data_IF_629333591835
#
_entry.id   IF_629333591835
#
_cell.length_a   1.000
_cell.length_b   1.000
_cell.length_c   1.000
_cell.angle_alpha   90.00
_cell.angle_beta   90.00
_cell.angle_gamma   90.00
#
_symmetry.space_group_name_H-M   'P 1'
#
loop_
_entity.id
_entity.type
_entity.pdbx_description
1 polymer ?
#
# COMPACT_ATOMS: atom_id res chain seq x y z
N UNK A 1 10.40 -12.57 15.01
CA UNK A 1 9.94 -13.75 15.61
C UNK A 1 9.07 -14.42 14.80
N UNK A 2 8.76 -15.88 14.63
CA UNK A 2 7.93 -16.31 13.86
C UNK A 2 6.01 -16.31 13.52
N UNK A 3 5.65 -15.74 14.88
CA UNK A 3 4.78 -14.80 15.45
C UNK A 3 4.15 -13.90 14.72
N UNK A 4 5.11 -13.25 14.28
CA UNK A 4 4.74 -11.56 13.85
C UNK A 4 5.21 -11.79 12.57
N UNK A 5 5.44 -12.51 11.62
CA UNK A 5 5.37 -12.68 10.29
C UNK A 5 4.87 -13.94 9.61
N UNK A 6 3.81 -13.61 8.54
CA UNK A 6 3.40 -14.58 7.82
C UNK A 6 3.77 -14.45 5.96
N UNK A 7 3.98 -15.66 5.55
CA UNK A 7 4.13 -15.53 3.96
C UNK A 7 2.72 -15.37 3.33
N UNK A 8 2.36 -15.24 2.56
CA UNK A 8 0.93 -14.63 1.98
C UNK A 8 1.55 -15.05 0.16
N UNK A 9 0.26 -15.17 -0.23
CA UNK A 9 -0.06 -15.69 -1.72
C UNK A 9 0.27 -14.56 -2.52
N UNK A 10 1.16 -13.82 -2.70
CA UNK A 10 1.29 -12.36 -3.26
C UNK A 10 0.24 -11.50 -1.90
N UNK A 11 0.92 -10.32 -1.66
CA UNK A 11 0.15 -8.83 -1.10
C UNK A 11 -1.21 -8.64 -1.21
N UNK A 12 -1.71 -8.92 -2.51
CA UNK A 12 -3.28 -8.57 -2.90
C UNK A 12 -4.15 -9.73 -2.37
N UNK A 13 -3.56 -10.85 -1.69
CA UNK A 13 -4.73 -11.87 -1.16
C UNK A 13 -4.73 -11.41 0.48
N UNK A 14 -3.40 -10.72 0.61
CA UNK A 14 -3.16 -10.57 2.23
C UNK A 14 -4.02 -9.45 2.49
N UNK A 15 -3.76 -7.73 2.33
CA UNK A 15 -4.03 -6.77 1.78
C UNK A 15 -6.33 -7.51 1.76
N UNK A 16 -6.72 -7.99 1.21
CA UNK A 16 -8.16 -8.37 1.34
C UNK A 16 -8.54 -8.87 2.24
N UNK A 17 -8.00 -10.31 2.95
CA UNK A 17 -8.02 -10.88 4.43
C UNK A 17 -7.82 -10.00 5.44
N UNK A 18 -6.89 -9.26 5.33
CA UNK A 18 -6.73 -8.36 6.60
C UNK A 18 -7.51 -7.39 6.79
N UNK A 19 -8.66 -6.65 6.18
CA UNK A 19 -9.60 -6.04 6.07
C UNK A 19 -10.66 -6.66 6.49
N UNK A 20 -11.19 -7.87 6.01
CA UNK A 20 -12.02 -8.96 7.02
C UNK A 20 -11.70 -9.47 7.91
N UNK A 21 -10.18 -9.39 8.52
CA UNK A 21 -9.74 -10.20 9.66
C UNK A 21 -9.87 -8.75 11.04
N UNK A 22 -9.48 -7.58 10.37
CA UNK A 22 -10.03 -5.85 11.22
C UNK A 22 -11.20 -5.91 11.89
N UNK A 23 -11.91 -6.11 10.90
CA UNK A 23 -13.68 -5.90 11.18
C UNK A 23 -13.70 -6.59 12.09
N UNK A 24 -13.03 -7.88 12.84
CA UNK A 24 -13.63 -9.07 14.03
C UNK A 24 -12.73 -9.18 14.67
N UNK A 25 -11.23 -8.61 14.65
CA UNK A 25 -10.98 -8.28 15.56
C UNK A 25 -11.01 -7.10 16.71
N UNK A 26 -11.09 -5.71 15.62
CA UNK A 26 -10.91 -4.67 16.92
C UNK A 26 -12.18 -4.91 17.39
N UNK A 27 -12.30 -4.74 18.83
CA UNK A 27 -13.48 -4.37 19.15
C UNK A 27 -14.84 -3.70 19.11
N UNK A 28 -16.05 -4.35 19.03
CA UNK A 28 -17.03 -3.92 18.21
C UNK A 28 -17.76 -2.52 18.20
N UNK A 29 -18.08 -1.53 17.29
CA UNK A 29 -18.02 -0.16 16.96
C UNK A 29 -19.79 0.33 17.07
N UNK A 30 -19.93 1.47 17.69
CA UNK A 30 -21.28 1.88 17.32
C UNK A 30 -20.81 2.15 16.29
N UNK A 31 -22.16 1.73 15.33
CA UNK A 31 -22.37 1.77 14.16
C UNK A 31 -22.10 0.76 13.11
N UNK A 32 -22.21 1.02 11.70
CA UNK A 32 -21.40 0.52 10.65
C UNK A 32 -20.04 0.65 10.71
N UNK A 33 -19.24 -0.24 11.00
CA UNK A 33 -17.70 -0.17 11.42
C UNK A 33 -17.24 0.33 9.88
N UNK A 34 -16.05 0.72 9.54
CA UNK A 34 -15.32 1.89 8.87
C UNK A 34 -13.76 1.34 8.41
N UNK A 35 -13.38 1.26 7.01
CA UNK A 35 -12.40 1.34 6.67
C UNK A 35 -11.91 2.47 6.12
N UNK A 36 -11.27 2.96 6.25
CA UNK A 36 -10.12 3.90 5.37
C UNK A 36 -9.09 3.58 4.75
N UNK A 37 -9.06 4.45 3.30
CA UNK A 37 -8.22 4.41 2.51
C UNK A 37 -7.93 5.66 1.63
N UNK A 38 -6.93 5.76 1.04
CA UNK A 38 -6.56 6.86 0.21
C UNK A 38 -7.27 6.74 -0.80
N UNK A 39 -7.55 8.13 -1.56
CA UNK A 39 -8.27 7.85 -2.94
C UNK A 39 -7.14 8.52 -3.58
N UNK A 40 -6.71 8.03 -4.95
CA UNK A 40 -7.16 6.91 -5.49
C UNK A 40 -6.32 5.81 -4.32
N UNK A 41 -6.53 4.39 -4.58
CA UNK A 41 -6.58 3.43 -3.79
C UNK A 41 -6.39 1.92 -4.50
N UNK A 42 -5.45 1.15 -4.36
CA UNK A 42 -5.72 -0.11 -4.53
C UNK A 42 -6.54 -1.09 -4.53
N UNK A 43 -7.37 -1.76 -5.40
CA UNK A 43 -9.02 -1.77 -5.78
C UNK A 43 -8.54 -3.27 -4.50
N UNK A 44 -8.11 -3.95 -3.98
CA UNK A 44 -8.49 -5.15 -2.74
C UNK A 44 -8.56 -4.44 -1.41
N UNK A 45 -8.41 -3.20 -1.25
CA UNK A 45 -8.49 -2.35 0.10
C UNK A 45 -10.39 -2.45 0.50
N UNK A 46 -11.04 -1.53 -1.20
CA UNK A 46 -12.01 -1.46 -0.75
C UNK A 46 -13.00 -2.80 -1.06
N UNK A 47 -12.13 -3.92 -1.77
CA UNK A 47 -13.17 -4.75 -1.96
C UNK A 47 -12.72 -5.78 -0.58
N UNK A 48 -11.83 -6.13 0.42
CA UNK A 48 -11.84 -6.37 1.48
C UNK A 48 -12.63 -6.00 2.63
N UNK A 49 -12.61 -3.95 2.35
CA UNK A 49 -13.67 -3.30 2.97
C UNK A 49 -15.11 -4.18 2.89
N UNK A 50 -16.07 -4.30 1.89
CA UNK A 50 -16.96 -4.76 1.29
C UNK A 50 -17.14 -5.91 1.73
N UNK A 51 -16.49 -6.75 1.35
CA UNK A 51 -16.82 -8.08 2.09
C UNK A 51 -16.56 -8.28 3.52
N UNK A 52 -15.93 -7.40 4.19
CA UNK A 52 -16.27 -7.69 6.17
C UNK A 52 -17.43 -6.61 6.16
N UNK A 53 -18.22 -5.96 5.36
CA UNK A 53 -19.74 -5.45 5.62
C UNK A 53 -19.19 -4.06 6.24
N UNK A 54 -18.03 -3.69 6.01
CA UNK A 54 -17.67 -1.87 6.32
C UNK A 54 -17.84 -1.44 5.18
N UNK A 55 -17.72 -0.03 6.06
CA UNK A 55 -18.61 1.30 5.35
C UNK A 55 -16.88 1.09 5.06
N UNK A 56 -16.41 1.83 3.37
CA UNK A 56 -15.71 1.93 2.66
C UNK A 56 -15.29 4.06 2.67
N UNK A 57 -14.53 4.54 3.63
CA UNK A 57 -14.53 6.18 3.60
C UNK A 57 -12.85 6.23 2.79
N UNK A 58 -13.17 7.00 2.12
CA UNK A 58 -11.87 7.20 0.81
C UNK A 58 -11.50 8.92 1.22
N UNK A 59 -10.44 8.87 1.60
CA UNK A 59 -9.55 9.53 1.79
C UNK A 59 -9.13 10.51 1.08
N UNK A 60 -9.56 12.08 0.35
CA UNK A 60 -8.59 12.60 -0.79
C UNK A 60 -7.32 12.89 -0.87
N UNK A 61 -6.10 12.17 -1.58
CA UNK A 61 -5.27 12.37 -1.91
C UNK A 61 -4.42 13.18 -3.00
N UNK A 62 -3.81 14.72 -2.76
CA UNK A 62 -3.67 15.25 -3.96
C UNK A 62 -2.70 15.88 -4.24
N UNK A 63 -2.46 17.13 -5.11
CA UNK A 63 -0.80 17.81 -4.95
C UNK A 63 -0.82 18.76 -3.53
N UNK A 64 -2.21 19.03 -3.26
CA UNK A 64 -2.35 20.04 -1.95
C UNK A 64 -1.87 19.49 -0.70
N UNK A 65 -1.96 17.95 -0.38
CA UNK A 65 -1.88 16.94 0.98
C UNK A 65 -0.66 16.28 0.45
N UNK A 66 -0.18 16.47 -0.68
CA UNK A 66 1.43 15.74 -0.71
C UNK A 66 1.27 14.54 -1.39
N UNK A 67 -0.15 14.34 -1.66
CA UNK A 67 -0.49 12.83 -2.07
C UNK A 67 -0.73 11.61 -0.92
N UNK A 68 -0.81 12.42 0.33
CA UNK A 68 -1.27 11.69 1.67
C UNK A 68 -2.19 11.92 1.97
N UNK A 69 -3.44 11.10 2.79
CA UNK A 69 -4.25 11.58 3.32
C UNK A 69 -3.67 13.05 4.09
N UNK A 70 -4.90 13.66 4.68
CA UNK A 70 -5.17 14.31 5.72
C UNK A 70 -5.86 13.41 7.12
N UNK A 71 -4.79 13.43 7.84
CA UNK A 71 -5.39 13.18 8.82
C UNK A 71 -5.99 13.67 10.36
N UNK A 72 -5.82 15.19 9.87
CA UNK A 72 -6.49 16.21 10.74
C UNK A 72 -7.66 16.28 10.12
N UNK A 73 -8.01 15.87 8.79
CA UNK A 73 -9.72 16.28 8.48
C UNK A 73 -10.50 14.83 9.04
N UNK A 74 -9.90 14.08 9.17
CA UNK A 74 -11.02 13.14 9.72
C UNK A 74 -11.77 13.10 11.12
N UNK A 75 -12.61 12.95 11.13
CA UNK A 75 -13.37 13.40 11.76
C UNK A 75 -13.68 12.31 13.43
N UNK A 76 -13.97 12.63 14.34
CA UNK A 76 -13.93 12.19 15.40
C UNK A 76 -15.32 11.02 15.38
N UNK A 77 -16.11 10.94 15.49
CA UNK A 77 -17.45 10.20 14.71
C UNK A 77 -17.26 8.82 13.61
N UNK A 78 -16.11 9.19 13.06
CA UNK A 78 -15.44 8.48 11.86
C UNK A 78 -14.33 7.89 12.66
N UNK A 79 -13.21 8.16 13.14
CA UNK A 79 -12.38 7.44 14.21
C UNK A 79 -13.20 6.44 14.94
N UNK A 80 -14.21 6.78 15.81
CA UNK A 80 -14.38 6.20 16.85
C UNK A 80 -15.19 4.58 16.42
N UNK A 81 -15.57 4.66 14.86
CA UNK A 81 -15.83 3.30 14.01
C UNK A 81 -15.10 3.01 13.36
N UNK A 82 -13.89 3.28 12.70
CA UNK A 82 -13.10 2.84 11.89
C UNK A 82 -12.62 1.27 12.73
N UNK A 83 -11.76 0.61 12.00
CA UNK A 83 -11.52 -0.49 12.18
C UNK A 83 -10.32 -0.85 11.47
N UNK A 84 -9.72 -0.17 10.57
CA UNK A 84 -8.90 -0.68 9.74
C UNK A 84 -8.50 0.97 9.00
N UNK A 85 -7.47 1.26 8.63
CA UNK A 85 -6.37 2.54 7.84
C UNK A 85 -5.71 1.88 7.13
N UNK A 86 -5.84 2.00 5.83
CA UNK A 86 -4.86 1.30 4.84
C UNK A 86 -4.10 2.73 4.25
N UNK A 87 -2.71 2.48 4.77
CA UNK A 87 -1.40 3.59 3.58
C UNK A 87 -0.91 2.71 3.11
N UNK A 88 -0.61 3.53 1.86
CA UNK A 88 0.09 3.00 0.60
C UNK A 88 1.81 4.17 0.89
N UNK A 89 2.71 3.18 0.97
CA UNK A 89 3.91 4.35 0.83
C UNK A 89 5.47 3.58 0.61
N UNK A 90 5.98 3.63 -0.71
CA UNK A 90 4.93 4.67 -1.49
C UNK A 90 3.78 4.17 -2.14
N UNK A 91 3.60 5.70 -2.38
CA UNK A 91 1.60 5.81 -2.62
C UNK A 91 1.90 4.93 -4.35
N UNK A 92 1.04 4.25 -4.36
CA UNK A 92 0.32 4.40 -5.60
C UNK A 92 -1.48 4.42 -6.26
N UNK A 93 -1.29 5.54 -7.20
CA UNK A 93 -0.20 5.50 -7.96
C UNK A 93 1.01 7.08 -7.88
N UNK A 94 0.53 7.68 -7.21
CA UNK A 94 1.17 8.73 -7.28
C UNK A 94 3.16 9.01 -6.17
N UNK A 95 3.01 7.81 -6.27
CA UNK A 95 4.59 7.60 -5.43
C UNK A 95 5.21 8.61 -4.67
N UNK A 96 3.99 9.10 -3.63
CA UNK A 96 4.65 9.96 -2.62
C UNK A 96 5.22 8.92 -1.56
N UNK A 97 5.87 9.79 -0.37
CA UNK A 97 6.75 8.61 0.74
C UNK A 97 5.91 9.42 1.87
N UNK A 98 5.20 8.46 3.18
CA UNK A 98 5.14 8.87 4.16
C UNK A 98 6.14 9.06 5.01
N UNK A 99 6.62 10.56 5.47
CA UNK A 99 7.37 10.78 6.62
C UNK A 99 7.17 10.14 8.18
N UNK A 100 8.25 9.70 8.69
CA UNK A 100 8.22 9.46 10.18
C UNK A 100 7.69 9.99 10.88
N UNK A 101 7.40 11.42 10.77
CA UNK A 101 6.08 12.39 11.37
C UNK A 101 4.88 11.84 11.07
N UNK A 102 4.57 11.88 9.87
CA UNK A 102 3.04 11.21 9.54
C UNK A 102 3.23 9.89 9.86
N UNK A 103 3.75 8.75 10.01
CA UNK A 103 3.38 7.44 10.07
C UNK A 103 3.48 7.75 12.40
N UNK A 104 4.69 8.41 12.84
CA UNK A 104 3.76 8.92 14.20
C UNK A 104 2.40 9.57 14.38
N UNK A 105 1.84 10.24 13.75
CA UNK A 105 0.95 10.41 13.84
C UNK A 105 -0.32 9.90 13.26
N UNK A 106 -0.41 8.83 12.37
CA UNK A 106 -0.83 7.58 11.83
C UNK A 106 -1.35 6.94 13.33
N UNK A 107 0.10 6.26 13.59
CA UNK A 107 0.33 5.72 15.27
C UNK A 107 -0.79 6.08 16.16
N UNK A 108 -0.37 7.43 16.94
CA UNK A 108 -0.94 7.88 17.59
C UNK A 108 -2.52 7.99 17.38
N UNK A 109 -2.97 8.03 16.56
CA UNK A 109 -4.28 7.96 15.90
C UNK A 109 -4.92 6.48 16.13
N UNK A 110 -3.91 5.71 15.76
CA UNK A 110 -4.52 4.06 15.61
C UNK A 110 -4.53 3.80 17.31
N UNK A 111 -3.53 3.78 18.44
CA UNK A 111 -3.70 3.77 19.94
C UNK A 111 -5.09 4.37 20.52
N UNK A 112 -4.76 5.44 19.89
CA UNK A 112 -6.29 6.37 20.65
C UNK A 112 -7.63 5.59 20.52
N UNK A 113 -7.72 5.29 19.14
CA UNK A 113 -9.23 5.08 18.75
C UNK A 113 -9.07 2.97 18.67
N UNK A 114 -7.77 2.45 18.60
CA UNK A 114 -8.00 1.26 18.68
C UNK A 114 -8.22 0.37 17.39
N UNK A 115 -8.12 1.11 16.18
CA UNK A 115 -7.81 0.72 14.86
C UNK A 115 -6.75 -0.20 14.25
N UNK A 116 -6.81 -1.06 12.95
CA UNK A 116 -5.33 -1.35 12.63
C UNK A 116 -4.94 -0.27 11.86
N UNK A 117 -3.95 -0.03 11.14
CA UNK A 117 -2.70 0.10 10.21
C UNK A 117 -2.59 -0.65 9.29
N UNK A 118 -3.30 -0.77 8.39
CA UNK A 118 -2.58 -1.77 7.50
C UNK A 118 -1.74 -0.94 6.18
N UNK A 119 0.01 -1.37 6.29
CA UNK A 119 0.77 -0.68 5.72
C UNK A 119 1.29 -1.28 4.38
N UNK A 120 0.71 -1.01 3.17
CA UNK A 120 1.15 -1.31 1.75
C UNK A 120 2.45 -1.07 1.60
N UNK A 121 3.77 -1.45 1.67
CA UNK A 121 4.83 -1.39 1.13
C UNK A 121 5.51 -2.00 0.57
N UNK A 122 4.10 -2.49 -0.67
CA UNK A 122 5.33 -2.90 -1.46
C UNK A 122 6.04 -2.83 -2.83
N UNK A 123 6.29 -1.00 -2.69
CA UNK A 123 7.23 -0.32 -3.22
C UNK A 123 8.17 0.23 -2.64
N UNK A 124 8.20 -0.39 -1.58
CA UNK A 124 9.77 0.63 -0.65
C UNK A 124 10.79 0.00 -1.20
N UNK A 125 10.99 -0.81 -2.36
CA UNK A 125 12.17 -0.85 -2.85
C UNK A 125 12.63 -0.10 -3.89
N UNK A 126 11.94 0.19 -4.77
CA UNK A 126 11.39 1.19 -5.87
C UNK A 126 11.35 3.14 -5.15
N UNK A 127 12.96 3.20 -5.00
CA UNK A 127 12.70 4.92 -4.76
C UNK A 127 13.74 5.17 -5.57
N UNK A 128 13.68 6.35 -5.82
CA UNK A 128 14.55 7.70 -6.91
C UNK A 128 15.63 7.93 -5.90
N UNK A 129 15.59 8.16 -4.69
CA UNK A 129 16.81 9.32 -3.81
C UNK A 129 16.59 8.74 -2.23
N UNK A 130 15.89 8.85 -1.69
CA UNK A 130 15.93 8.13 -0.14
C UNK A 130 15.59 6.45 -0.24
N UNK A 131 15.79 5.61 0.61
CA UNK A 131 14.95 4.91 0.65
C UNK A 131 13.52 5.08 1.37
N UNK A 132 12.32 4.55 1.44
CA UNK A 132 11.18 4.72 2.19
C UNK A 132 11.47 3.91 3.51
N UNK A 133 10.78 5.17 5.03
CA UNK A 133 10.89 4.27 5.98
C UNK A 133 9.41 3.24 5.89
N UNK A 134 9.44 2.44 7.04
CA UNK A 134 8.67 1.27 7.05
C UNK A 134 7.52 2.04 8.34
N UNK A 135 6.11 1.54 8.52
CA UNK A 135 5.35 2.03 9.54
C UNK A 135 5.81 1.04 10.82
N UNK A 136 6.58 -0.10 10.73
CA UNK A 136 6.69 -1.00 11.68
C UNK A 136 8.23 0.51 12.34
N UNK A 137 8.87 0.59 12.21
CA UNK A 137 9.57 2.08 12.83
C UNK A 137 9.48 2.65 13.70
N UNK A 138 7.88 2.82 13.27
CA UNK A 138 6.96 3.22 14.53
C UNK A 138 6.18 2.70 16.02
N UNK A 139 6.07 1.87 15.12
CA UNK A 139 4.35 0.88 15.93
C UNK A 139 5.44 0.59 17.20
N UNK A 140 6.58 1.09 17.84
CA UNK A 140 7.00 0.10 18.61
C UNK A 140 7.45 -1.41 18.79
N UNK A 141 7.72 -1.99 20.19
CA UNK A 141 7.88 -3.06 20.59
C UNK A 141 7.43 -4.53 20.07
N UNK A 142 6.42 -4.06 20.35
CA UNK A 142 5.28 -5.22 20.09
C UNK A 142 4.60 -5.08 18.89
N UNK A 143 5.00 -4.04 17.96
CA UNK A 143 4.02 -3.38 16.86
C UNK A 143 2.81 -3.30 16.51
N UNK A 144 2.18 -3.39 18.01
CA UNK A 144 0.85 -2.90 18.46
C UNK A 144 -0.19 -2.18 17.27
N UNK A 145 -1.31 -2.23 17.29
CA UNK A 145 -1.87 -1.95 16.06
C UNK A 145 -1.47 -2.05 14.66
N UNK A 146 -0.27 -2.50 14.13
CA UNK A 146 0.12 -2.02 13.00
C UNK A 146 0.55 -3.94 12.55
N UNK A 147 0.40 -3.23 11.01
CA UNK A 147 0.41 -4.82 9.99
C UNK A 147 1.50 -4.42 8.84
N UNK A 148 2.64 -4.42 8.21
CA UNK A 148 3.15 -3.95 7.05
C UNK A 148 2.88 -5.20 5.94
N UNK A 149 2.82 -4.71 4.63
CA UNK A 149 2.71 -5.86 3.87
C UNK A 149 3.64 -5.40 2.81
N UNK A 150 4.76 -6.49 2.26
CA UNK A 150 6.03 -6.74 1.43
C UNK A 150 5.29 -7.72 0.20
N UNK A 151 6.03 -7.66 -1.01
CA UNK A 151 5.84 -8.12 -1.98
C UNK A 151 7.19 -8.71 -2.73
N UNK A 152 7.40 -10.04 -3.14
CA UNK A 152 8.31 -9.75 -4.40
C UNK A 152 8.30 -9.40 -5.68
N UNK A 153 6.69 -9.28 -5.82
CA UNK A 153 6.21 -8.45 -7.03
C UNK A 153 6.76 -7.21 -7.91
N UNK A 154 7.11 -6.46 -6.65
CA UNK A 154 7.72 -5.40 -7.24
C UNK A 154 9.04 -5.04 -6.90
N UNK A 155 9.41 -5.43 -5.90
CA UNK A 155 10.79 -5.39 -5.67
C UNK A 155 11.56 -6.36 -6.32
N UNK A 156 11.48 -7.90 -6.67
CA UNK A 156 11.95 -8.61 -7.52
C UNK A 156 11.41 -8.91 -8.92
N UNK A 157 10.74 -7.78 -9.21
CA UNK A 157 9.99 -7.95 -10.45
C UNK A 157 9.35 -9.83 -11.01
N UNK A 158 9.05 -10.30 -9.76
CA UNK A 158 8.65 -11.43 -9.45
C UNK A 158 6.62 -11.53 -9.53
N UNK A 159 5.85 -10.73 -9.81
CA UNK A 159 4.25 -10.87 -10.18
C UNK A 159 3.64 -12.32 -9.72
N UNK A 160 4.64 -12.81 -11.49
CA UNK A 160 3.59 -14.30 -11.52
C UNK A 160 3.92 -15.34 -10.00
N UNK A 161 4.85 -15.52 -9.58
CA UNK A 161 5.47 -15.99 -8.38
C UNK A 161 4.27 -15.65 -7.62
N UNK A 162 3.47 -14.92 -7.45
CA UNK A 162 2.79 -14.95 -6.22
C UNK A 162 3.28 -15.35 -4.63
N UNK A 163 4.36 -14.47 -4.20
CA UNK A 163 5.02 -14.64 -3.13
C UNK A 163 4.63 -12.70 -2.65
N UNK A 164 4.76 -13.11 -0.98
CA UNK A 164 4.96 -11.79 -0.41
C UNK A 164 4.61 -12.14 1.41
N UNK A 165 4.71 -11.48 2.05
CA UNK A 165 4.58 -11.64 3.64
C UNK A 165 3.64 -10.42 4.42
N UNK A 166 3.29 -10.60 5.17
CA UNK A 166 2.96 -9.49 6.40
C UNK A 166 3.61 -9.50 7.45
N UNK A 167 3.77 -8.16 7.99
CA UNK A 167 5.11 -8.36 9.83
C UNK A 167 4.28 -7.52 10.14
N UNK A 168 3.66 -7.69 11.57
CA UNK A 168 3.53 -6.63 12.69
C UNK A 168 2.91 -7.55 13.61
N UNK A 169 1.80 -6.84 14.10
CA UNK A 169 0.91 -7.08 15.53
C UNK A 169 0.64 -8.73 15.52
N UNK A 170 1.32 -9.17 16.87
CA UNK A 170 1.29 -10.68 17.03
C UNK A 170 -0.35 -11.02 17.04
N UNK A 171 -1.11 -10.28 17.69
CA UNK A 171 -2.23 -10.24 18.19
C UNK A 171 -3.18 -10.91 16.91
N UNK A 172 -2.92 -9.37 16.53
CA UNK A 172 -3.60 -9.27 14.80
C UNK A 172 -2.99 -10.45 13.91
N UNK A 173 -2.07 -11.11 13.49
CA UNK A 173 -1.68 -11.86 12.74
C UNK A 173 -1.94 -13.30 13.58
N UNK A 174 -2.25 -13.85 14.47
CA UNK A 174 -2.40 -15.24 15.42
C UNK A 174 -4.08 -15.23 14.53
N UNK A 175 -4.68 -14.11 14.64
CA UNK A 175 -6.44 -14.13 14.15
C UNK A 175 -6.54 -13.94 12.13
N UNK A 176 -5.33 -12.98 11.74
CA UNK A 176 -5.01 -13.21 10.56
C UNK A 176 -4.78 -14.54 10.26
N UNK A 177 -4.14 -15.87 10.80
CA UNK A 177 -3.07 -16.68 10.48
C UNK A 177 -5.12 -17.52 10.39
N UNK A 178 -5.73 -17.91 11.46
CA UNK A 178 -7.07 -18.29 11.76
C UNK A 178 -8.16 -18.62 10.12
N UNK A 179 -8.15 -17.12 9.70
CA UNK A 179 -8.85 -16.57 8.79
C UNK A 179 -8.39 -17.58 7.50
N UNK A 180 -6.97 -17.29 7.57
CA UNK A 180 -6.49 -17.47 6.19
C UNK A 180 -6.07 -19.29 5.96
N UNK A 181 -6.13 -20.15 7.29
CA UNK A 181 -6.23 -21.51 7.30
C UNK A 181 -6.86 -21.64 6.76
N UNK A 182 -8.50 -21.56 6.72
CA UNK A 182 -9.77 -21.78 6.49
C UNK A 182 -9.55 -20.99 4.42
N UNK A 183 -9.46 -19.90 4.63
CA UNK A 183 -9.95 -18.81 3.52
C UNK A 183 -9.39 -18.72 2.12
N UNK A 184 -7.45 -19.15 2.86
CA UNK A 184 -6.89 -18.72 1.26
C UNK A 184 -5.84 -19.82 0.94
N UNK A 185 -5.97 -19.76 -0.20
CA UNK A 185 -4.54 -21.05 -0.24
C UNK A 185 -2.74 -20.47 0.33
N UNK A 186 -2.58 -21.59 0.30
CA UNK A 186 -1.05 -22.19 1.11
C UNK A 186 -0.19 -21.72 -0.54
N UNK A 187 0.77 -20.84 0.20
CA UNK A 187 2.21 -20.42 -0.63
C UNK A 187 2.67 -22.34 -1.01
N UNK A 188 2.84 -22.45 -1.89
CA UNK A 188 3.40 -23.90 -2.87
C UNK A 188 5.29 -24.19 -2.04
N UNK A 189 5.39 -24.80 -1.44
CA UNK A 189 7.12 -24.96 -0.44
C UNK A 189 7.97 -24.41 -1.79
N UNK A 190 7.80 -24.90 -3.42
CA UNK A 190 9.02 -24.28 -3.81
C UNK A 190 8.96 -22.93 -4.28
N UNK A 191 7.80 -22.28 -4.06
CA UNK A 191 7.72 -20.89 -4.03
C UNK A 191 8.03 -20.15 -2.97
N UNK A 192 8.25 -20.74 -1.64
CA UNK A 192 8.93 -20.28 -0.65
C UNK A 192 10.06 -20.43 -0.39
N UNK A 193 10.88 -21.20 -1.56
CA UNK A 193 12.01 -21.88 -1.46
C UNK A 193 12.70 -20.42 -2.45
N UNK A 194 11.80 -20.15 -3.69
CA UNK A 194 12.08 -19.10 -4.83
C UNK A 194 12.49 -17.42 -3.87
N UNK A 195 11.25 -17.40 -2.81
CA UNK A 195 11.42 -16.23 -2.06
C UNK A 195 12.20 -16.35 -1.35
N UNK A 196 12.84 -17.59 -0.60
CA UNK A 196 14.05 -17.34 0.48
C UNK A 196 15.56 -16.75 -0.40
N UNK A 197 15.54 -17.25 -1.61
CA UNK A 197 16.44 -16.62 -2.65
C UNK A 197 16.47 -15.55 -3.16
N UNK A 198 15.19 -14.83 -3.42
CA UNK A 198 15.08 -13.35 -3.80
C UNK A 198 15.26 -12.70 -2.68
N UNK A 199 14.59 -12.80 -1.42
CA UNK A 199 14.81 -11.74 -0.37
C UNK A 199 16.31 -12.06 -0.09
N UNK A 200 17.21 -12.96 -0.26
CA UNK A 200 18.63 -13.12 0.03
C UNK A 200 19.61 -13.00 -0.81
N UNK A 201 18.91 -12.21 -2.42
CA UNK A 201 20.01 -11.31 -3.11
C UNK A 201 19.13 -10.04 -3.36
N UNK A 202 19.91 -9.09 -3.05
CA UNK A 202 20.09 -7.30 -3.31
C UNK A 202 20.53 -6.98 -4.58
N UNK A 203 21.31 -7.45 -4.91
CA UNK A 203 22.39 -7.34 -6.38
C UNK A 203 20.73 -6.99 -7.55
N UNK A 204 20.03 -7.99 -7.54
CA UNK A 204 18.94 -7.72 -8.31
C UNK A 204 17.77 -6.66 -8.27
N UNK A 205 17.72 -6.37 -7.05
CA UNK A 205 16.83 -5.67 -6.57
C UNK A 205 17.64 -3.82 -6.70
N UNK A 206 18.81 -3.66 -6.30
CA UNK A 206 19.63 -2.62 -7.15
C UNK A 206 19.62 -2.43 -8.22
N UNK A 207 20.24 -3.73 -9.21
CA UNK A 207 19.93 -3.06 -10.73
C UNK A 207 18.18 -2.87 -11.03
N UNK A 208 17.15 -3.72 -10.49
CA UNK A 208 15.96 -2.96 -11.12
C UNK A 208 15.95 -1.57 -10.71
N UNK A 209 16.49 -1.12 -9.09
CA UNK A 209 16.03 0.48 -8.82
C UNK A 209 17.29 1.17 -9.89
N UNK A 210 18.25 0.72 -10.29
CA UNK A 210 18.67 1.32 -11.38
C UNK A 210 18.07 1.60 -12.98
N UNK A 211 17.23 0.27 -13.28
CA UNK A 211 16.82 0.61 -14.54
C UNK A 211 15.72 1.12 -13.88
N UNK A 212 14.47 1.36 -13.18
CA UNK A 212 13.71 2.60 -12.96
C UNK A 212 14.61 3.97 -12.87
N UNK A 213 15.37 4.40 -12.18
CA UNK A 213 16.05 5.80 -11.63
C UNK A 213 16.16 6.08 -13.85
N UNK A 214 16.87 5.46 -14.56
CA UNK A 214 17.01 5.65 -15.86
C UNK A 214 16.23 5.78 -16.64
N UNK A 215 15.03 5.36 -16.22
CA UNK A 215 13.49 5.69 -16.87
C UNK A 215 12.93 7.17 -16.26
N UNK A 216 13.17 7.49 -15.47
CA UNK A 216 12.38 8.29 -14.74
C UNK A 216 13.60 9.83 -15.17
N UNK A 217 14.99 9.31 -15.21
CA UNK A 217 15.89 10.67 -16.21
C UNK A 217 15.16 10.62 -17.40
N UNK A 218 14.50 9.73 -18.25
CA UNK A 218 14.42 9.91 -19.61
C UNK A 218 12.72 10.79 -19.07
N UNK A 219 11.86 10.37 -18.49
CA UNK A 219 10.61 11.16 -18.19
C UNK A 219 11.01 12.68 -17.65
N UNK A 220 11.85 13.00 -16.81
CA UNK A 220 12.44 13.84 -16.62
C UNK A 220 12.76 14.94 -17.85
N UNK A 221 13.49 14.56 -19.03
CA UNK A 221 14.06 15.02 -19.94
C UNK A 221 12.76 15.10 -20.78
N UNK A 222 11.98 14.36 -21.04
CA UNK A 222 10.56 14.22 -22.59
C UNK A 222 9.58 15.06 -21.39
N UNK A 223 9.08 15.35 -20.35
CA UNK A 223 8.09 15.45 -19.58
C UNK A 223 8.64 17.20 -19.00
N UNK A 224 9.68 17.05 -18.47
CA UNK A 224 9.93 18.32 -17.66
C UNK A 224 8.81 18.68 -16.97
N UNK A 225 8.37 20.30 -17.00
CA UNK A 225 7.36 20.45 -16.33
C UNK A 225 5.78 20.63 -16.68
N UNK A 226 5.35 19.71 -17.72
CA UNK A 226 4.35 19.17 -18.60
C UNK A 226 3.82 18.42 -18.00
N UNK A 227 2.33 18.83 -17.73
CA UNK A 227 1.11 18.06 -17.33
C UNK A 227 1.37 17.92 -15.47
N UNK A 228 2.12 19.16 -15.18
CA UNK A 228 2.18 18.97 -13.61
C UNK A 228 3.69 17.65 -13.38
N UNK A 229 3.79 17.13 -14.26
CA UNK A 229 4.85 15.92 -13.68
C UNK A 229 5.92 16.92 -12.55
N UNK A 230 6.32 15.81 -11.65
CA UNK A 230 7.06 15.71 -10.59
C UNK A 230 7.71 14.34 -10.48
N UNK A 231 9.27 14.18 -10.70
CA UNK A 231 9.68 12.51 -10.22
C UNK A 231 8.99 12.06 -8.94
N UNK A 232 8.33 10.78 -8.77
CA UNK A 232 7.69 10.77 -7.58
C UNK A 232 9.09 10.15 -6.60
N UNK A 233 8.64 10.31 -5.43
CA UNK A 233 10.03 9.90 -4.48
C UNK A 233 10.07 8.31 -4.65
N UNK A 234 9.11 7.58 -4.88
CA UNK A 234 9.28 6.30 -4.93
C UNK A 234 8.14 5.37 -5.92
N UNK A 235 7.99 4.20 -5.98
CA UNK A 235 7.23 3.52 -6.96
C UNK A 235 7.46 3.85 -8.77
N UNK A 236 6.43 3.37 -9.58
CA UNK A 236 6.97 3.43 -10.58
C UNK A 236 6.25 4.14 -11.55
N UNK A 237 5.33 4.94 -11.30
CA UNK A 237 4.03 5.57 -12.02
C UNK A 237 4.65 6.75 -12.47
N UNK A 238 4.37 7.55 -13.58
CA UNK A 238 4.14 8.56 -13.68
C UNK A 238 2.99 9.29 -13.45
N UNK A 239 2.60 10.14 -12.47
CA UNK A 239 1.27 11.04 -12.04
C UNK A 239 1.08 12.12 -12.93
N UNK A 240 0.25 12.14 -13.85
CA UNK A 240 0.02 13.71 -14.33
C UNK A 240 -1.15 13.96 -14.51
N UNK A 241 -1.38 15.68 -14.45
CA UNK A 241 -2.62 16.25 -14.47
C UNK A 241 -2.69 16.01 -16.02
N UNK A 242 -3.89 16.02 -16.22
CA UNK A 242 -4.56 16.43 -17.53
C UNK A 242 -5.72 17.10 -17.31
N UNK A 243 -6.32 17.59 -16.53
CA UNK A 243 -7.30 18.12 -16.12
C UNK A 243 -7.61 19.68 -17.33
N UNK A 244 -6.85 19.93 -17.68
CA UNK A 244 -6.86 21.11 -18.86
C UNK A 244 -7.09 20.09 -20.36
N UNK A 245 -6.99 18.94 -20.79
CA UNK A 245 -6.85 18.18 -21.56
C UNK A 245 -8.31 17.44 -21.71
N UNK A 246 -9.42 18.18 -21.25
CA UNK A 246 -10.27 17.27 -21.13
C UNK A 246 -10.69 15.92 -19.87
N UNK A 247 -9.94 15.92 -19.19
CA UNK A 247 -9.70 14.84 -18.20
C UNK A 247 -9.03 14.09 -18.74
N UNK A 248 -9.01 12.91 -17.44
CA UNK A 248 -8.24 11.43 -17.37
C UNK A 248 -9.12 10.55 -18.51
N UNK A 249 -10.44 10.27 -18.77
CA UNK A 249 -10.70 9.14 -19.50
C UNK A 249 -11.01 10.20 -21.22
N UNK A 250 -10.96 10.83 -21.30
CA UNK A 250 -10.88 11.60 -22.78
C UNK A 250 -9.43 11.54 -23.46
N UNK A 251 -8.43 11.89 -22.58
CA UNK A 251 -6.95 11.82 -22.54
C UNK A 251 -6.75 10.49 -22.98
N UNK A 252 -7.09 9.03 -22.07
CA UNK A 252 -6.56 7.69 -21.89
C UNK A 252 -7.00 7.47 -23.43
N UNK A 253 -7.96 8.05 -23.59
CA UNK A 253 -8.81 7.13 -25.08
C UNK A 253 -7.65 8.10 -26.44
N UNK A 254 -7.84 9.09 -26.41
CA UNK A 254 -6.76 9.80 -27.20
C UNK A 254 -5.14 9.25 -27.33
N UNK A 255 -4.41 8.75 -26.21
CA UNK A 255 -3.39 8.18 -25.98
C UNK A 255 -3.63 6.77 -26.80
N UNK A 256 -4.55 6.01 -26.16
CA UNK A 256 -4.84 4.92 -27.06
C UNK A 256 -5.07 4.83 -28.46
N UNK A 257 -5.71 5.41 -28.87
CA UNK A 257 -6.32 6.03 -30.42
C UNK A 257 -4.58 6.34 -31.37
N UNK A 258 -4.12 7.14 -30.86
CA UNK A 258 -3.66 8.50 -31.71
C UNK A 258 -2.12 7.65 -31.50
N UNK A 259 -1.46 7.23 -30.24
CA UNK A 259 -0.52 6.51 -30.21
C UNK A 259 -0.49 5.34 -29.55
N UNK A 260 -1.19 4.16 -29.68
CA UNK A 260 -1.08 2.74 -29.19
C UNK A 260 -0.72 3.04 -27.30
N UNK A 261 -0.82 3.57 -27.12
CA UNK A 261 -0.38 4.08 -25.52
C UNK A 261 -1.14 3.51 -24.57
N UNK A 262 -1.44 2.81 -23.74
CA UNK A 262 -2.42 2.26 -22.83
C UNK A 262 -1.92 2.77 -21.46
N UNK A 263 -2.96 3.51 -20.92
CA UNK A 263 -2.58 4.18 -19.41
C UNK A 263 -3.85 4.04 -18.24
N UNK A 264 -3.24 3.65 -17.55
CA UNK A 264 -4.19 3.48 -15.97
C UNK A 264 -5.16 4.58 -15.75
#
# INVERSE_FOLDING_TARGET
>A
PESEVMVLNGSREGLFFAAITAARYVAPRKGRPAVLMPNPFYPAYGAGARAAGCEQIYLPTTLSNGFLPDLDSIDEATLARTVAFFLASPANPQGSVASRAYFTRLKQLADRHGFMILSDECYSEIYTREAPGSMLECAGPDFTNVVAFQSLSKRSNLPGMRVGFAAGDRKFMAAFLELRNVAAPQVPVPLQHVAVAAYGDEAHVEENRRLYRIKFDLADQILGSRYGYKRPAGGFCVWLDVSDRGGDEATTVRLYRDAGVRVI
#
